data_IF_793674108339
#
_entry.id   IF_793674108339
#
_cell.length_a   1.000
_cell.length_b   1.000
_cell.length_c   1.000
_cell.angle_alpha   90.00
_cell.angle_beta   90.00
_cell.angle_gamma   90.00
#
_symmetry.space_group_name_H-M   'P 1'
#
loop_
_entity.id
_entity.type
_entity.pdbx_description
1 polymer ?
#
# COMPACT_ATOMS: atom_id res chain seq x y z
N UNK A 1 -14.73 41.09 -21.99
CA UNK A 1 -15.31 41.14 -21.27
C UNK A 1 -15.54 39.69 -20.76
N UNK A 2 -14.76 39.81 -19.31
CA UNK A 2 -14.80 38.05 -18.69
C UNK A 2 -15.83 38.36 -17.79
N UNK A 3 -16.44 36.86 -17.70
CA UNK A 3 -17.50 36.89 -16.45
C UNK A 3 -17.09 36.58 -15.16
N UNK A 4 -17.14 37.61 -14.06
CA UNK A 4 -17.02 36.68 -12.85
C UNK A 4 -17.84 36.18 -12.22
N UNK A 5 -17.38 34.94 -11.95
CA UNK A 5 -17.72 33.60 -11.67
C UNK A 5 -17.86 33.94 -10.06
N UNK A 6 -19.13 33.72 -9.04
CA UNK A 6 -19.69 34.29 -7.85
C UNK A 6 -19.19 33.34 -6.81
N UNK A 7 -18.55 33.84 -5.75
CA UNK A 7 -17.52 32.65 -5.12
C UNK A 7 -18.96 32.02 -4.58
N UNK A 8 -18.65 31.23 -3.87
CA UNK A 8 -19.67 29.74 -2.79
C UNK A 8 -19.41 30.96 -1.74
N UNK A 9 -20.84 31.08 -0.94
CA UNK A 9 -20.70 31.43 0.31
C UNK A 9 -19.98 30.39 1.69
N UNK A 10 -18.85 31.16 2.24
CA UNK A 10 -18.37 30.60 3.36
C UNK A 10 -19.49 30.67 4.55
N UNK A 11 -19.52 29.07 4.52
CA UNK A 11 -20.24 29.05 5.86
C UNK A 11 -21.29 27.05 5.60
N UNK A 12 -20.13 26.24 4.87
CA UNK A 12 -21.05 24.70 4.67
C UNK A 12 -20.14 24.32 5.46
N UNK A 13 -20.81 23.56 6.89
CA UNK A 13 -20.52 22.80 7.17
C UNK A 13 -20.08 21.52 7.06
N UNK A 14 -19.01 20.74 7.08
CA UNK A 14 -18.70 19.28 6.16
C UNK A 14 -19.88 18.32 6.32
N UNK A 15 -20.55 17.86 5.17
CA UNK A 15 -21.48 16.94 5.27
C UNK A 15 -21.49 16.11 5.79
N UNK A 16 -22.12 15.35 6.91
CA UNK A 16 -21.31 13.95 7.74
C UNK A 16 -21.61 12.70 7.20
N UNK A 17 -21.51 12.42 5.54
CA UNK A 17 -21.86 11.56 5.01
C UNK A 17 -21.00 11.25 3.98
N UNK A 18 -19.97 11.93 4.00
CA UNK A 18 -18.60 11.15 3.18
C UNK A 18 -18.11 10.41 3.23
N UNK A 19 -17.86 9.25 2.70
CA UNK A 19 -17.45 8.20 3.40
C UNK A 19 -15.99 8.37 2.91
N UNK A 20 -15.00 8.70 3.76
CA UNK A 20 -13.71 8.69 3.27
C UNK A 20 -12.78 7.63 3.11
N UNK A 21 -12.45 7.62 1.93
CA UNK A 21 -11.56 6.45 1.22
C UNK A 21 -10.84 5.99 1.96
N UNK A 22 -9.89 7.10 2.56
CA UNK A 22 -8.86 7.20 3.17
C UNK A 22 -8.54 6.84 4.90
N UNK A 23 -10.10 6.49 5.38
CA UNK A 23 -10.09 5.70 7.06
C UNK A 23 -9.43 3.94 6.55
N UNK A 24 -9.02 3.85 7.63
CA UNK A 24 -8.27 2.40 7.58
C UNK A 24 -9.66 1.25 7.41
N UNK A 25 -10.39 1.18 8.15
CA UNK A 25 -11.84 0.17 7.74
C UNK A 25 -11.85 0.10 6.12
N UNK A 26 -12.06 1.27 5.73
CA UNK A 26 -12.82 1.32 4.60
C UNK A 26 -11.71 0.98 3.29
N UNK A 27 -10.36 0.77 3.79
CA UNK A 27 -9.30 0.40 2.75
C UNK A 27 -8.78 -1.21 2.96
N UNK A 28 -8.97 -1.66 4.52
CA UNK A 28 -8.49 -2.59 4.99
C UNK A 28 -9.04 -3.65 5.50
N UNK A 29 -9.85 -5.26 5.66
CA UNK A 29 -10.18 -5.64 6.28
C UNK A 29 -8.61 -5.97 7.28
N UNK A 30 -8.54 -5.61 8.72
CA UNK A 30 -7.46 -6.01 9.36
C UNK A 30 -7.29 -7.07 9.69
N UNK A 31 -8.92 -8.01 9.66
CA UNK A 31 -8.44 -9.45 10.27
C UNK A 31 -7.20 -10.04 9.03
N UNK A 32 -7.16 -9.58 8.01
CA UNK A 32 -5.74 -10.24 7.36
C UNK A 32 -4.43 -9.60 7.25
N UNK A 33 -4.40 -9.63 9.08
CA UNK A 33 -2.66 -8.65 9.16
C UNK A 33 -2.05 -8.84 10.31
N UNK A 34 -1.23 -9.20 10.47
CA UNK A 34 -0.69 -9.84 11.77
C UNK A 34 -0.42 -8.39 12.48
N UNK A 35 -0.35 -7.33 11.68
CA UNK A 35 -0.63 -5.63 12.31
C UNK A 35 -2.13 -5.05 12.71
N UNK A 36 -2.77 -6.01 12.29
CA UNK A 36 -3.78 -5.24 12.32
C UNK A 36 -4.40 -4.77 13.42
N UNK A 37 -3.89 -5.10 14.60
CA UNK A 37 -4.45 -4.41 16.02
C UNK A 37 -3.50 -3.18 16.16
N UNK A 38 -2.53 -3.10 15.79
CA UNK A 38 -1.97 -1.97 15.81
C UNK A 38 -2.37 -1.00 14.63
N UNK A 39 -2.38 -1.42 13.60
CA UNK A 39 -3.55 -0.38 12.62
C UNK A 39 -4.65 0.33 12.68
N UNK A 40 -5.16 -1.05 13.58
CA UNK A 40 -6.60 -0.44 13.94
C UNK A 40 -6.68 0.75 14.88
N UNK A 41 -5.93 1.25 15.83
CA UNK A 41 -5.56 2.77 16.73
C UNK A 41 -5.40 3.55 15.91
N UNK A 42 -5.37 3.49 14.54
CA UNK A 42 -4.71 5.02 13.57
C UNK A 42 -6.07 5.66 13.02
N UNK A 43 -6.12 6.51 13.10
CA UNK A 43 -7.02 7.55 12.06
C UNK A 43 -6.95 7.29 10.64
N UNK A 44 -5.40 7.61 10.26
CA UNK A 44 -5.15 7.46 8.87
C UNK A 44 -4.35 5.85 8.51
N UNK A 45 -4.39 5.25 7.48
CA UNK A 45 -3.32 4.44 6.85
C UNK A 45 -1.84 4.77 7.19
N UNK A 46 -1.75 5.81 6.55
CA UNK A 46 -0.35 6.26 6.17
C UNK A 46 0.39 6.86 7.39
N UNK A 47 0.04 7.16 8.65
CA UNK A 47 0.42 7.16 10.26
C UNK A 47 1.73 6.03 10.40
N UNK A 48 0.92 4.34 10.16
CA UNK A 48 1.95 3.45 9.90
C UNK A 48 3.55 3.28 10.04
N UNK A 49 3.34 4.16 8.92
CA UNK A 49 4.72 4.10 7.72
C UNK A 49 5.95 4.76 8.34
N UNK A 50 5.67 5.51 9.52
CA UNK A 50 6.55 5.57 10.64
C UNK A 50 7.21 4.80 11.87
N UNK A 51 5.56 3.79 12.03
CA UNK A 51 5.93 2.94 13.03
C UNK A 51 6.33 1.37 12.76
N UNK A 52 6.33 0.92 11.79
CA UNK A 52 6.43 -0.38 10.68
C UNK A 52 7.52 -1.14 11.54
N UNK A 53 8.68 -0.27 11.50
CA UNK A 53 10.23 -1.30 11.57
C UNK A 53 9.91 -1.32 13.15
N UNK A 54 9.20 -1.13 13.97
CA UNK A 54 9.09 -0.79 15.97
C UNK A 54 7.71 -1.96 16.01
N UNK A 55 7.04 -1.90 15.14
CA UNK A 55 5.95 -2.95 15.17
C UNK A 55 6.54 -4.49 14.36
N UNK A 56 6.99 -4.54 13.43
CA UNK A 56 8.18 -5.75 12.65
C UNK A 56 8.70 -6.25 14.16
N UNK A 57 9.46 -5.89 15.02
CA UNK A 57 10.28 -6.02 16.01
C UNK A 57 9.04 -6.94 17.08
N UNK A 58 8.24 -5.67 17.33
CA UNK A 58 7.35 -6.33 18.24
C UNK A 58 6.46 -7.73 18.08
N UNK A 59 6.42 -7.74 16.89
CA UNK A 59 5.54 -8.94 16.68
C UNK A 59 6.30 -10.43 16.64
N UNK A 60 7.47 -9.29 15.67
CA UNK A 60 8.89 -11.00 15.60
C UNK A 60 8.84 -11.68 16.67
N UNK A 61 8.81 -10.78 17.78
CA UNK A 61 9.79 -11.52 19.15
C UNK A 61 8.37 -11.89 19.83
N UNK A 62 7.40 -11.60 19.57
CA UNK A 62 5.82 -12.40 19.84
C UNK A 62 5.54 -14.18 19.22
N UNK A 63 6.48 -13.92 17.87
CA UNK A 63 5.95 -15.11 17.15
C UNK A 63 6.51 -16.73 17.77
N UNK A 64 5.45 -17.87 17.37
CA UNK A 64 5.50 -18.90 17.48
C UNK A 64 6.47 -19.50 17.31
N UNK A 65 6.81 -20.86 17.77
CA UNK A 65 7.56 -22.04 16.99
C UNK A 65 7.29 -22.24 15.51
N UNK A 66 6.48 -21.58 14.47
CA UNK A 66 6.44 -21.95 13.61
C UNK A 66 7.35 -20.99 12.68
N UNK A 67 8.04 -19.85 13.35
CA UNK A 67 8.55 -19.05 12.53
C UNK A 67 10.21 -19.59 12.73
N UNK A 68 10.84 -18.93 12.08
CA UNK A 68 12.37 -18.85 12.56
C UNK A 68 12.96 -17.60 12.10
N UNK A 69 13.77 -17.04 12.86
CA UNK A 69 14.75 -16.44 12.99
C UNK A 69 16.03 -16.79 12.02
N UNK A 70 15.66 -15.88 10.86
CA UNK A 70 16.88 -16.78 9.89
C UNK A 70 18.41 -15.84 10.05
N UNK A 71 18.27 -14.09 10.58
CA UNK A 71 19.01 -13.44 10.77
C UNK A 71 18.75 -12.50 11.90
N UNK A 72 19.19 -11.49 12.40
CA UNK A 72 18.48 -10.76 13.42
C UNK A 72 17.74 -9.59 12.83
N UNK A 73 16.55 -9.65 13.51
CA UNK A 73 15.13 -9.26 12.94
C UNK A 73 14.51 -9.68 11.50
N UNK A 74 15.03 -10.29 11.64
CA UNK A 74 14.46 -11.46 10.29
C UNK A 74 13.47 -12.63 10.31
N UNK A 75 12.43 -13.06 10.22
CA UNK A 75 11.40 -13.87 10.96
C UNK A 75 11.15 -15.08 9.77
N UNK A 76 10.96 -15.64 9.53
CA UNK A 76 10.35 -16.69 7.95
C UNK A 76 9.74 -17.59 8.78
N UNK A 77 8.55 -17.94 8.40
CA UNK A 77 7.74 -18.89 8.70
C UNK A 77 8.55 -20.46 7.97
N UNK A 78 7.89 -21.48 9.07
CA UNK A 78 8.78 -22.82 8.47
C UNK A 78 7.96 -23.50 6.57
N UNK A 79 6.72 -22.87 6.15
CA UNK A 79 6.31 -22.79 4.78
C UNK A 79 6.41 -21.95 4.28
N UNK A 80 7.25 -20.73 4.21
CA UNK A 80 7.02 -19.89 3.41
C UNK A 80 8.90 -20.37 2.36
N UNK A 81 8.95 -20.45 1.15
CA UNK A 81 9.81 -20.73 0.14
C UNK A 81 10.36 -19.25 -0.35
N UNK A 82 11.74 -19.66 0.33
CA UNK A 82 12.56 -18.68 -0.22
C UNK A 82 13.53 -18.81 -1.02
N UNK A 83 13.60 -18.13 -2.45
CA UNK A 83 14.52 -17.71 -3.23
C UNK A 83 16.20 -18.14 -2.81
N UNK A 84 17.42 -19.11 -3.63
CA UNK A 84 18.56 -18.69 -3.05
C UNK A 84 19.04 -17.65 -3.26
N UNK A 85 18.27 -17.05 -4.26
CA UNK A 85 19.42 -15.52 -5.19
C UNK A 85 18.28 -14.29 -4.33
N UNK A 86 17.26 -14.71 -3.26
CA UNK A 86 16.68 -13.47 -2.41
C UNK A 86 17.32 -12.84 -1.52
N UNK A 87 17.12 -11.57 -1.39
CA UNK A 87 17.67 -11.63 -0.23
C UNK A 87 16.91 -10.34 0.65
N UNK A 88 17.01 -10.77 2.15
CA UNK A 88 16.23 -10.92 2.98
C UNK A 88 17.03 -9.28 4.31
N UNK A 89 16.89 -8.26 4.09
CA UNK A 89 17.05 -7.23 5.48
C UNK A 89 16.45 -7.28 6.68
N UNK A 90 17.45 -6.33 7.72
CA UNK A 90 16.79 -6.70 8.69
C UNK A 90 15.42 -6.14 8.51
N UNK A 91 14.77 -6.54 10.23
CA UNK A 91 13.04 -5.84 10.23
C UNK A 91 12.19 -6.82 9.55
N UNK A 92 12.38 -7.67 9.14
CA UNK A 92 11.39 -8.56 7.96
C UNK A 92 10.91 -9.84 8.39
N UNK A 93 9.17 -9.56 8.29
CA UNK A 93 8.22 -10.84 8.81
C UNK A 93 8.02 -11.62 7.45
N UNK A 94 8.17 -12.68 7.17
CA UNK A 94 7.23 -13.92 5.93
C UNK A 94 6.88 -14.77 6.86
N UNK A 95 5.54 -14.52 6.17
CA UNK A 95 4.14 -15.08 6.77
C UNK A 95 4.19 -16.55 5.93
N UNK A 96 3.05 -16.98 6.72
CA UNK A 96 2.56 -18.82 6.39
C UNK A 96 3.03 -19.04 4.31
N UNK A 97 3.12 -19.76 3.91
CA UNK A 97 3.42 -20.42 2.35
C UNK A 97 3.32 -19.12 1.15
N UNK A 98 4.34 -18.12 1.77
CA UNK A 98 4.79 -16.75 1.15
C UNK A 98 5.62 -17.48 0.13
N UNK A 99 5.86 -17.13 -0.97
CA UNK A 99 6.72 -17.32 -1.86
C UNK A 99 7.53 -15.99 -1.96
N UNK A 100 8.82 -15.69 -1.67
CA UNK A 100 9.93 -14.78 -2.15
C UNK A 100 10.87 -15.13 -3.28
N UNK A 101 11.00 -14.95 -4.16
CA UNK A 101 11.21 -15.55 -5.94
C UNK A 101 12.62 -15.04 -5.80
N UNK A 102 13.28 -15.44 -7.21
CA UNK A 102 14.52 -15.58 -7.76
C UNK A 102 14.92 -13.90 -7.68
N UNK A 103 15.89 -13.00 -7.16
CA UNK A 103 16.42 -11.99 -7.12
C UNK A 103 15.69 -11.26 -6.52
N UNK A 104 14.76 -11.21 -5.67
CA UNK A 104 13.96 -10.57 -4.49
C UNK A 104 14.86 -9.38 -3.92
N UNK A 105 13.91 -8.46 -3.53
CA UNK A 105 15.71 -7.41 -3.12
C UNK A 105 14.50 -6.88 -1.79
N UNK A 106 14.35 -7.41 -0.65
CA UNK A 106 13.82 -7.02 0.95
C UNK A 106 14.65 -6.19 1.25
N UNK A 107 14.66 -4.99 1.65
CA UNK A 107 15.62 -4.05 2.16
C UNK A 107 15.41 -3.89 3.53
N UNK A 108 13.94 -4.05 4.23
CA UNK A 108 13.93 -4.26 5.61
C UNK A 108 12.28 -3.10 5.71
N UNK A 109 12.28 -3.63 6.87
CA UNK A 109 10.95 -2.95 7.46
C UNK A 109 9.68 -3.45 6.67
N UNK A 110 9.63 -4.84 6.89
CA UNK A 110 8.78 -5.59 5.55
C UNK A 110 8.32 -6.51 6.15
N UNK A 111 6.37 -6.26 6.68
CA UNK A 111 5.73 -7.30 6.79
C UNK A 111 5.22 -8.04 5.78
N UNK A 112 5.14 -9.04 5.75
CA UNK A 112 5.21 -9.41 4.53
C UNK A 112 3.30 -10.46 5.42
N UNK A 113 2.32 -11.05 4.63
CA UNK A 113 1.44 -12.12 5.07
C UNK A 113 1.61 -12.84 4.34
N UNK A 114 0.30 -13.94 5.07
CA UNK A 114 0.38 -14.97 4.55
C UNK A 114 -0.15 -15.41 3.18
N UNK A 115 0.78 -16.01 2.35
CA UNK A 115 0.22 -16.90 0.71
C UNK A 115 0.71 -15.74 -0.10
N UNK A 116 1.33 -14.85 0.09
CA UNK A 116 1.74 -13.72 -0.30
C UNK A 116 3.04 -13.88 -2.03
N UNK A 117 2.97 -13.56 -2.67
CA UNK A 117 3.94 -13.14 -3.64
C UNK A 117 4.72 -12.39 -3.68
N UNK A 118 6.24 -12.11 -3.57
CA UNK A 118 7.17 -11.45 -3.78
C UNK A 118 7.81 -12.16 -5.13
N UNK A 119 7.38 -11.73 -5.99
CA UNK A 119 8.36 -12.29 -7.21
C UNK A 119 9.61 -11.82 -7.77
N UNK A 120 9.72 -12.52 -8.88
CA UNK A 120 11.53 -12.01 -9.05
C UNK A 120 11.62 -10.40 -9.24
N UNK A 121 12.75 -9.93 -9.25
CA UNK A 121 13.78 -8.76 -9.13
C UNK A 121 12.72 -7.34 -8.86
N UNK A 122 12.09 -8.26 -7.77
CA UNK A 122 11.40 -7.19 -6.59
C UNK A 122 11.65 -6.34 -5.41
N UNK A 123 11.80 -5.08 -5.83
CA UNK A 123 12.21 -4.53 -4.04
C UNK A 123 10.93 -3.99 -3.07
N UNK A 124 11.12 -4.47 -2.05
CA UNK A 124 9.97 -3.65 -1.12
C UNK A 124 10.82 -3.19 -0.19
N UNK A 125 10.86 -2.18 0.30
CA UNK A 125 10.64 -1.20 1.51
C UNK A 125 10.45 -0.23 2.40
N UNK A 126 9.73 -0.61 3.64
CA UNK A 126 8.90 -0.14 4.32
C UNK A 126 7.74 -0.05 4.21
N UNK A 127 6.82 -1.17 3.69
CA UNK A 127 5.81 -2.25 3.78
C UNK A 127 5.01 -3.15 4.82
N UNK A 128 3.92 -2.58 4.60
CA UNK A 128 3.11 -3.72 4.61
C UNK A 128 2.29 -4.28 4.02
N UNK A 129 2.37 -5.78 3.04
CA UNK A 129 1.44 -6.77 2.55
C UNK A 129 0.58 -7.76 3.33
N UNK A 130 -0.67 -7.10 3.12
CA UNK A 130 -1.50 -8.24 3.65
C UNK A 130 -1.46 -9.54 2.91
N UNK A 131 -2.37 -10.22 3.88
CA UNK A 131 -2.45 -11.70 3.34
C UNK A 131 -2.55 -11.83 1.63
N UNK A 132 -2.50 -12.72 0.94
CA UNK A 132 -2.74 -12.64 -0.62
C UNK A 132 -2.28 -11.77 -1.06
N UNK A 133 -1.71 -10.47 -1.29
CA UNK A 133 -0.75 -10.01 -1.72
C UNK A 133 0.14 -10.61 -2.96
N UNK A 134 -0.04 -9.98 -4.37
CA UNK A 134 0.70 -10.55 -5.03
C UNK A 134 1.42 -9.24 -5.87
N UNK A 135 2.93 -9.26 -5.80
CA UNK A 135 3.73 -7.42 -6.43
C UNK A 135 4.49 -8.97 -7.28
N UNK A 136 4.46 -9.80 -8.21
CA UNK A 136 4.74 -10.82 -8.68
C UNK A 136 5.94 -10.66 -9.32
N UNK A 137 6.17 -9.63 -10.21
CA UNK A 137 7.82 -9.40 -11.41
C UNK A 137 7.44 -7.86 -11.47
N UNK A 138 9.39 -7.28 -11.43
CA UNK A 138 10.11 -6.03 -11.76
C UNK A 138 9.41 -4.78 -10.73
N UNK A 139 8.89 -5.17 -9.87
CA UNK A 139 7.81 -3.78 -8.78
C UNK A 139 8.73 -3.30 -7.68
N UNK A 140 8.61 -2.11 -8.05
CA UNK A 140 9.13 -1.08 -6.67
C UNK A 140 7.83 -1.04 -5.82
N UNK A 141 8.22 -1.52 -4.65
CA UNK A 141 7.06 -1.17 -3.32
C UNK A 141 7.61 -0.33 -2.24
N UNK A 142 7.71 0.98 -2.02
CA UNK A 142 8.15 1.64 -1.14
C UNK A 142 7.29 2.29 -0.02
N UNK A 143 7.58 2.30 1.25
CA UNK A 143 7.01 3.39 1.66
C UNK A 143 5.23 2.93 1.94
N UNK A 144 4.63 1.86 1.45
CA UNK A 144 3.61 1.63 0.83
C UNK A 144 2.77 0.14 2.01
N UNK A 145 1.34 0.63 2.22
CA UNK A 145 0.49 -0.95 2.41
C UNK A 145 -0.44 -1.42 1.53
N UNK A 146 -0.51 -2.60 0.90
CA UNK A 146 -1.18 -3.31 0.61
C UNK A 146 -1.95 -4.06 1.11
N UNK A 147 -3.41 -3.98 0.76
CA UNK A 147 -4.29 -4.76 1.37
C UNK A 147 -4.54 -6.13 0.58
N UNK A 148 -5.49 -6.69 1.90
CA UNK A 148 -5.81 -8.30 1.02
C UNK A 148 -6.14 -8.12 0.06
N UNK A 149 -5.35 -9.61 -1.23
CA UNK A 149 -5.78 -9.82 -2.17
C UNK A 149 -5.12 -8.59 -3.16
N UNK A 150 -4.69 -7.81 -2.95
CA UNK A 150 -3.78 -6.53 -3.64
C UNK A 150 -3.38 -7.22 -4.97
N UNK A 151 -2.90 -7.19 -6.21
CA UNK A 151 -1.96 -7.14 -7.05
C UNK A 151 -1.44 -5.94 -7.51
N UNK A 152 0.14 -6.27 -7.94
CA UNK A 152 0.61 -5.42 -8.75
C UNK A 152 0.91 -6.18 -9.79
N UNK A 153 0.89 -5.75 -11.20
CA UNK A 153 0.94 -6.04 -12.48
C UNK A 153 2.41 -5.40 -12.75
N UNK A 154 3.26 -6.70 -13.88
CA UNK A 154 4.22 -6.36 -13.81
C UNK A 154 4.80 -4.96 -14.28
N UNK A 155 6.03 -4.44 -13.47
CA UNK A 155 6.38 -2.93 -13.33
C UNK A 155 6.11 -1.75 -12.81
N UNK A 156 4.74 -2.46 -12.16
CA UNK A 156 4.33 -1.66 -11.37
C UNK A 156 4.82 -0.90 -10.42
N UNK A 157 4.91 0.19 -10.33
CA UNK A 157 5.65 0.27 -8.86
C UNK A 157 4.70 1.98 -8.49
N UNK A 158 5.51 2.26 -6.80
CA UNK A 158 5.18 3.25 -5.97
C UNK A 158 6.08 3.85 -6.13
N UNK A 159 6.22 5.67 -6.24
CA UNK A 159 7.18 6.75 -5.85
C UNK A 159 6.65 7.14 -4.79
N UNK A 160 7.55 6.93 -4.21
CA UNK A 160 7.12 7.82 -2.60
C UNK A 160 8.04 8.86 -2.13
N UNK A 161 8.72 9.79 -3.21
CA UNK A 161 9.18 10.92 -2.77
C UNK A 161 8.57 11.93 -4.25
N UNK A 162 8.48 13.45 -3.72
CA UNK A 162 8.19 13.96 -4.20
C UNK A 162 9.22 14.79 -5.14
N UNK A 163 9.10 15.26 -6.07
CA UNK A 163 10.44 15.86 -7.35
C UNK A 163 10.80 17.06 -6.40
N UNK A 164 9.89 17.70 -6.02
CA UNK A 164 10.22 18.98 -5.23
C UNK A 164 10.88 19.12 -3.56
N UNK A 165 10.90 17.04 -3.09
CA UNK A 165 11.43 17.23 -1.98
C UNK A 165 10.33 18.00 -0.60
N UNK A 166 9.24 18.20 -1.12
CA UNK A 166 8.26 18.45 -0.29
C UNK A 166 7.49 17.75 0.42
N UNK A 167 6.94 17.70 1.59
CA UNK A 167 6.19 16.57 2.23
C UNK A 167 5.37 16.05 1.44
N UNK A 168 4.58 15.18 1.43
CA UNK A 168 3.49 14.48 0.55
C UNK A 168 2.32 14.87 1.12
N UNK A 169 1.24 15.13 0.74
CA UNK A 169 -0.16 15.56 1.07
C UNK A 169 -0.95 14.72 0.04
N UNK A 170 -2.01 14.14 1.05
CA UNK A 170 -3.25 13.48 0.54
C UNK A 170 -4.18 14.51 -0.49
N UNK A 171 -4.72 14.67 -0.94
CA UNK A 171 -5.48 15.28 -2.23
C UNK A 171 -7.02 14.29 -2.63
N UNK A 172 -8.09 14.78 -1.60
CA UNK A 172 -9.39 14.19 -2.15
C UNK A 172 -10.46 15.39 -2.63
N UNK A 173 -10.86 15.53 -3.92
CA UNK A 173 -11.70 16.69 -4.30
C UNK A 173 -11.18 17.93 -3.89
N UNK A 174 -11.48 18.96 -3.13
CA UNK A 174 -10.81 20.34 -2.91
C UNK A 174 -10.27 20.17 -1.78
N UNK A 175 -9.73 18.80 -0.76
CA UNK A 175 -9.24 18.78 0.46
C UNK A 175 -8.21 18.42 0.36
N UNK A 176 -7.41 19.17 1.14
CA UNK A 176 -5.36 18.38 1.24
C UNK A 176 -5.46 18.01 2.53
N UNK A 177 -5.02 17.06 2.64
CA UNK A 177 -4.77 16.41 4.26
C UNK A 177 -2.76 16.75 4.18
N UNK A 178 -2.47 17.68 4.86
CA UNK A 178 -1.08 17.87 5.23
C UNK A 178 -0.53 15.99 6.16
N UNK A 179 0.15 15.22 5.50
CA UNK A 179 0.91 13.86 6.30
C UNK A 179 2.41 14.08 7.06
N UNK A 180 2.64 15.29 6.59
CA UNK A 180 3.94 15.71 7.27
C UNK A 180 5.49 14.85 7.01
N UNK A 181 4.85 13.67 6.23
CA UNK A 181 5.88 12.38 5.44
C UNK A 181 6.18 13.24 4.33
N UNK A 182 8.14 12.86 4.59
CA UNK A 182 8.55 13.23 3.10
C UNK A 182 8.32 11.35 2.14
N UNK A 183 8.04 10.58 2.80
CA UNK A 183 7.88 9.59 1.87
C UNK A 183 7.21 9.13 1.98
N UNK A 184 6.30 8.40 1.39
CA UNK A 184 5.07 7.79 1.34
C UNK A 184 4.55 7.64 -0.19
N UNK A 185 4.66 6.77 -0.53
CA UNK A 185 4.38 5.47 -1.43
C UNK A 185 2.74 5.95 -1.94
N UNK A 186 2.09 4.40 -1.49
CA UNK A 186 0.51 4.26 -2.10
C UNK A 186 -0.30 3.13 -0.60
N UNK A 187 -1.51 3.94 -0.86
CA UNK A 187 -2.37 3.11 0.10
C UNK A 187 -3.27 2.18 -0.91
N UNK A 188 -2.64 1.03 -1.03
CA UNK A 188 -4.13 0.14 -1.97
C UNK A 188 -4.82 -1.04 -1.29
N UNK A 189 -6.21 -0.48 -1.21
CA UNK A 189 -7.27 -0.97 -0.45
C UNK A 189 -7.41 -2.73 -0.58
N UNK A 190 -8.31 -3.60 -0.03
CA UNK A 190 -8.29 -4.87 -0.52
C UNK A 190 -8.83 -4.97 -1.99
N UNK A 191 -8.37 -6.13 -2.69
CA UNK A 191 -8.51 -6.52 -3.86
C UNK A 191 -8.71 -5.72 -5.18
N UNK A 192 -7.45 -4.46 -4.79
CA UNK A 192 -7.28 -3.76 -5.88
C UNK A 192 -6.36 -4.50 -6.98
N UNK A 193 -6.14 -4.36 -8.13
CA UNK A 193 -5.46 -4.55 -9.47
C UNK A 193 -4.77 -3.41 -9.94
N UNK A 194 -3.50 -3.40 -10.12
CA UNK A 194 -3.02 -2.13 -10.84
C UNK A 194 -2.18 -2.57 -11.71
N UNK A 195 -2.76 -2.34 -12.91
CA UNK A 195 -2.09 -2.75 -14.63
C UNK A 195 -0.75 -2.46 -14.62
N UNK A 196 -0.10 -3.37 -15.31
CA UNK A 196 1.38 -3.41 -15.28
C UNK A 196 1.49 -1.88 -16.10
N UNK A 197 3.06 -1.67 -15.47
CA UNK A 197 4.11 -0.44 -15.45
C UNK A 197 3.21 0.74 -15.49
N UNK A 198 2.07 0.80 -14.41
CA UNK A 198 1.87 1.95 -13.77
C UNK A 198 2.64 2.44 -12.83
N UNK A 199 2.15 3.46 -12.46
CA UNK A 199 3.30 4.27 -11.29
C UNK A 199 1.95 4.91 -10.61
N UNK A 200 2.00 4.69 -9.22
CA UNK A 200 1.50 5.23 -8.05
C UNK A 200 2.54 6.40 -7.64
N UNK A 201 1.58 7.66 -7.86
CA UNK A 201 2.32 8.58 -7.78
C UNK A 201 2.29 8.90 -5.77
N UNK A 202 3.07 9.67 -5.16
CA UNK A 202 3.45 9.90 -3.71
C UNK A 202 2.01 9.86 -3.66
N UNK A 203 1.29 9.50 -2.30
CA UNK A 203 0.72 9.80 -1.71
C UNK A 203 -1.30 9.01 -2.28
N UNK A 204 -0.56 8.58 -3.23
CA UNK A 204 -2.08 7.71 -3.86
C UNK A 204 -2.88 6.47 -2.89
N UNK A 205 -4.10 6.73 -2.45
CA UNK A 205 -4.61 5.95 -1.91
C UNK A 205 -5.60 5.34 -3.47
N UNK A 206 -5.60 3.86 -3.09
CA UNK A 206 -6.50 3.06 -3.96
C UNK A 206 -7.60 2.50 -3.18
N UNK A 207 -9.09 2.83 -2.94
CA UNK A 207 -10.04 2.21 -2.54
C UNK A 207 -10.17 0.51 -3.29
N UNK A 208 -10.80 -0.23 -2.16
CA UNK A 208 -11.52 -0.92 -2.24
C UNK A 208 -11.86 -1.62 -3.59
N UNK A 209 -11.57 -2.68 -4.20
CA UNK A 209 -11.93 -3.88 -5.57
C UNK A 209 -11.89 -2.89 -6.98
N UNK A 210 -11.00 -1.44 -6.73
CA UNK A 210 -10.56 -0.44 -7.69
C UNK A 210 -9.85 -1.33 -8.35
N UNK A 211 -9.61 -1.34 -10.11
CA UNK A 211 -8.85 -1.42 -10.89
C UNK A 211 -8.11 -0.18 -11.53
N UNK A 212 -6.91 -0.56 -11.78
CA UNK A 212 -6.22 0.09 -12.51
C UNK A 212 -5.82 -0.06 -13.69
N UNK A 213 -5.75 0.62 -14.96
CA UNK A 213 -5.45 0.33 -16.40
C UNK A 213 -3.79 -0.05 -16.77
N UNK A 214 -3.27 -0.90 -17.36
CA UNK A 214 -2.07 -0.72 -17.68
C UNK A 214 -1.47 0.76 -18.07
N UNK A 215 -0.15 1.00 -17.44
CA UNK A 215 0.77 1.94 -18.24
C UNK A 215 -0.21 3.56 -17.73
N UNK A 216 -0.68 3.55 -16.18
CA UNK A 216 -1.28 4.48 -15.68
C UNK A 216 -0.76 5.37 -14.96
N UNK A 217 -0.55 6.46 -14.77
CA UNK A 217 0.30 7.29 -13.86
C UNK A 217 -0.86 8.25 -12.90
N UNK A 218 -1.14 7.82 -11.45
CA UNK A 218 -1.87 7.61 -10.69
C UNK A 218 -2.04 8.58 -10.05
N UNK A 219 -2.68 9.66 -9.01
CA UNK A 219 -2.31 10.60 -8.14
C UNK A 219 -3.47 10.98 -7.74
N UNK A 220 -3.26 11.32 -6.14
CA UNK A 220 -4.69 11.40 -5.41
C UNK A 220 -5.39 10.31 -4.98
N UNK A 221 -6.64 10.23 -4.59
CA UNK A 221 -7.83 8.97 -4.36
C UNK A 221 -8.49 8.60 -5.50
N UNK A 222 -8.55 7.50 -5.55
CA UNK A 222 -9.60 6.65 -6.59
C UNK A 222 -10.46 6.16 -5.47
N UNK A 223 -11.44 6.15 -5.69
CA UNK A 223 -12.66 5.63 -5.07
C UNK A 223 -12.76 4.31 -5.34
N UNK A 224 -13.34 3.58 -4.30
CA UNK A 224 -13.34 1.82 -4.35
C UNK A 224 -14.34 1.54 -5.30
N UNK A 225 -14.80 0.59 -5.67
CA UNK A 225 -15.71 0.31 -6.71
C UNK A 225 -15.55 0.73 -7.88
N UNK A 226 -14.09 1.11 -8.66
CA UNK A 226 -13.95 1.98 -9.61
C UNK A 226 -12.69 1.40 -10.50
N UNK A 227 -12.86 2.07 -11.82
CA UNK A 227 -11.56 1.80 -13.03
C UNK A 227 -11.03 3.20 -13.41
N UNK A 228 -9.98 3.05 -12.76
CA UNK A 228 -8.51 4.03 -13.02
C UNK A 228 -8.48 3.87 -14.78
N UNK A 229 -8.73 4.78 -15.86
CA UNK A 229 -8.83 4.38 -17.28
C UNK A 229 -7.32 5.30 -17.65
N UNK A 230 -6.97 4.97 -18.91
CA UNK A 230 -6.00 5.84 -19.40
C UNK A 230 -6.12 7.45 -19.51
N UNK A 231 -5.48 8.64 -19.09
CA UNK A 231 -5.95 10.02 -19.09
C UNK A 231 -6.76 10.34 -17.80
N UNK A 232 -6.46 9.30 -17.04
CA UNK A 232 -7.32 9.89 -15.38
C UNK A 232 -8.34 10.24 -15.21
N UNK A 233 -9.54 9.34 -16.29
CA UNK A 233 -10.70 9.27 -16.16
C UNK A 233 -11.03 8.17 -14.83
N UNK A 234 -11.83 8.49 -14.01
CA UNK A 234 -12.23 7.35 -13.21
C UNK A 234 -13.53 7.22 -13.43
N UNK A 235 -14.36 5.58 -13.72
CA UNK A 235 -15.54 5.35 -13.80
C UNK A 235 -15.72 4.08 -12.63
N UNK A 236 -17.39 4.51 -12.21
CA UNK A 236 -17.96 3.33 -11.48
C UNK A 236 -17.39 1.45 -12.11
N UNK A 237 -16.81 0.86 -11.79
CA UNK A 237 -16.86 -0.58 -11.62
C UNK A 237 -17.90 -1.51 -11.66
N UNK A 238 -18.67 -1.84 -12.81
CA UNK A 238 -19.88 -2.48 -12.53
C UNK A 238 -19.86 -3.50 -12.36
N UNK A 239 -20.86 -4.04 -11.59
CA UNK A 239 -20.84 -5.10 -10.51
C UNK A 239 -21.41 -6.36 -11.62
N UNK A 240 -20.36 -7.34 -11.79
CA UNK A 240 -20.98 -8.69 -12.73
C UNK A 240 -21.42 -9.56 -11.92
#
# INVERSE_FOLDING_TARGET
>A
MYSERAKPPLGASPRKDVVRVYQMTQLFDLTHSAAGAYLAGLEYPWQALAQIKDWIAAIGHGLGEDYVQVEPEVWVHRTAVIAPTAYLGAGCIIGPGTQVRHCAFIRGSALVGEGCVVGNSVELKNVILFDRVQVPHFNYVGDSILGYCAHMGAGAVTSNVKSDKTPVAVKEGDGVIQTGLKKFGAMVGDHVEVGCNSVLNPGTIIGKNSQIYPTSCVRGVVPADSIWKTGGIVVKKEQR
#
